data_IF_860864452666
#
_entry.id   IF_860864452666
#
_cell.length_a   1.000
_cell.length_b   1.000
_cell.length_c   1.000
_cell.angle_alpha   90.00
_cell.angle_beta   90.00
_cell.angle_gamma   90.00
#
_symmetry.space_group_name_H-M   'P 1'
#
loop_
_entity.id
_entity.type
_entity.pdbx_description
1 polymer ?
#
# COMPACT_ATOMS: atom_id res chain seq x y z
N UNK A 1 10.84 39.57 -25.99
CA UNK A 1 10.10 38.51 -25.53
C UNK A 1 9.88 38.48 -24.37
N UNK A 2 9.82 38.12 -23.19
CA UNK A 2 9.48 37.19 -22.71
C UNK A 2 9.53 36.55 -22.49
N UNK A 3 9.98 34.98 -22.55
CA UNK A 3 9.59 33.75 -23.11
C UNK A 3 8.54 33.45 -22.05
N UNK A 4 7.24 32.65 -22.21
CA UNK A 4 6.63 32.68 -20.73
C UNK A 4 7.16 31.43 -20.40
N UNK A 5 6.34 31.20 -18.77
CA UNK A 5 7.41 30.63 -18.25
C UNK A 5 6.83 29.18 -18.25
N UNK A 6 7.34 27.76 -18.23
CA UNK A 6 7.22 26.69 -18.79
C UNK A 6 7.34 25.90 -17.72
N UNK A 7 6.51 24.59 -16.95
CA UNK A 7 6.31 23.39 -16.62
C UNK A 7 6.09 22.96 -17.68
N UNK A 8 6.94 21.57 -17.25
CA UNK A 8 7.00 20.34 -18.03
C UNK A 8 7.35 18.94 -16.81
N UNK A 9 6.41 18.01 -17.35
CA UNK A 9 6.14 16.80 -16.66
C UNK A 9 7.43 16.02 -17.14
N UNK A 10 7.97 15.18 -16.69
CA UNK A 10 8.80 14.30 -17.75
C UNK A 10 9.32 12.97 -17.18
N UNK A 11 8.95 11.84 -18.12
CA UNK A 11 9.22 11.69 -19.61
C UNK A 11 7.76 11.97 -20.10
N UNK A 12 6.71 11.93 -20.00
CA UNK A 12 5.63 12.41 -19.98
C UNK A 12 4.52 12.85 -18.84
N UNK A 13 3.36 13.73 -19.13
CA UNK A 13 2.22 13.95 -18.46
C UNK A 13 1.14 12.65 -18.16
N UNK A 14 1.34 11.59 -18.85
CA UNK A 14 0.90 10.55 -19.00
C UNK A 14 2.10 9.06 -18.43
N UNK A 15 1.52 8.59 -17.36
CA UNK A 15 2.49 7.71 -17.03
C UNK A 15 1.36 6.83 -16.07
N UNK A 16 2.47 5.53 -15.22
CA UNK A 16 1.86 4.90 -14.22
C UNK A 16 1.71 5.22 -12.72
N UNK A 17 0.77 5.40 -12.23
CA UNK A 17 0.81 5.33 -10.56
C UNK A 17 2.36 5.14 -10.16
N UNK A 18 2.83 3.92 -10.30
CA UNK A 18 4.36 3.89 -9.19
C UNK A 18 5.28 3.83 -9.52
N UNK A 19 5.65 5.16 -11.40
CA UNK A 19 6.37 5.73 -11.93
C UNK A 19 6.71 7.01 -11.46
N UNK A 20 8.39 7.02 -10.95
CA UNK A 20 8.62 8.43 -10.98
C UNK A 20 8.10 9.28 -12.47
N UNK A 21 7.84 10.47 -11.92
CA UNK A 21 7.86 11.69 -12.68
C UNK A 21 9.12 12.50 -12.98
N UNK A 22 9.58 13.44 -13.32
CA UNK A 22 10.76 14.66 -13.67
C UNK A 22 9.41 15.82 -13.31
N UNK A 23 10.08 16.97 -12.71
CA UNK A 23 8.91 18.18 -12.74
C UNK A 23 10.33 19.22 -12.94
N UNK A 24 9.88 19.88 -14.09
CA UNK A 24 11.12 20.83 -14.70
C UNK A 24 10.42 22.21 -14.70
N UNK A 25 10.83 23.17 -14.31
CA UNK A 25 10.43 24.80 -14.86
C UNK A 25 11.87 25.23 -15.51
N UNK A 26 10.92 26.17 -16.37
CA UNK A 26 12.03 27.23 -17.12
C UNK A 26 11.37 28.30 -17.86
N UNK A 27 12.16 29.29 -17.88
CA UNK A 27 11.83 30.89 -18.17
C UNK A 27 11.52 31.53 -17.58
N UNK A 28 12.17 31.23 -16.18
CA UNK A 28 12.10 31.96 -15.19
C UNK A 28 13.34 33.22 -15.17
N UNK A 29 12.85 34.36 -14.19
CA UNK A 29 13.96 35.49 -14.07
C UNK A 29 15.16 34.37 -13.40
N UNK A 30 16.87 34.80 -13.81
CA UNK A 30 17.73 34.15 -13.15
C UNK A 30 17.59 34.56 -11.39
N UNK A 31 17.88 33.56 -10.63
CA UNK A 31 17.98 33.66 -9.43
C UNK A 31 16.19 33.87 -8.99
N UNK A 32 15.38 33.77 -9.72
CA UNK A 32 13.63 34.06 -9.15
C UNK A 32 13.49 33.18 -7.95
N UNK A 33 12.92 33.28 -6.97
CA UNK A 33 11.68 32.49 -6.14
C UNK A 33 10.78 32.19 -6.14
N UNK A 34 10.00 30.89 -6.44
CA UNK A 34 8.94 30.45 -6.52
C UNK A 34 8.22 29.32 -6.20
N UNK A 35 7.18 29.46 -5.56
CA UNK A 35 6.49 28.73 -4.74
C UNK A 35 5.56 27.22 -6.12
N UNK A 36 5.90 26.08 -6.34
CA UNK A 36 5.34 25.21 -6.95
C UNK A 36 4.48 24.58 -6.06
N UNK A 37 3.42 23.89 -6.39
CA UNK A 37 2.43 23.80 -5.36
C UNK A 37 1.55 22.47 -6.38
N UNK A 38 1.21 21.18 -5.78
CA UNK A 38 0.62 20.20 -6.44
C UNK A 38 -0.82 20.18 -5.87
N UNK A 39 -1.63 19.98 -6.41
CA UNK A 39 -3.08 19.49 -5.52
C UNK A 39 -3.86 18.33 -6.42
N UNK A 40 -4.59 17.65 -5.88
CA UNK A 40 -5.71 16.54 -6.20
C UNK A 40 -6.44 16.24 -5.25
N UNK A 41 -7.49 16.07 -5.84
CA UNK A 41 -9.13 15.40 -5.18
C UNK A 41 -8.91 13.68 -5.15
N UNK A 42 -9.20 13.12 -4.28
CA UNK A 42 -9.21 12.13 -4.53
C UNK A 42 -10.70 11.05 -4.75
N UNK A 43 -10.52 10.01 -4.92
CA UNK A 43 -11.91 9.37 -5.03
C UNK A 43 -13.34 9.45 -4.39
N UNK A 44 -13.29 10.24 -3.21
CA UNK A 44 -14.23 10.46 -2.20
C UNK A 44 -14.48 11.90 -2.37
N UNK A 45 -14.06 12.55 -3.18
CA UNK A 45 -13.97 14.47 -3.33
C UNK A 45 -13.01 14.90 -2.32
N UNK A 46 -12.52 14.05 -1.76
CA UNK A 46 -11.81 15.03 -0.75
C UNK A 46 -10.06 15.67 -1.20
N UNK A 47 -9.66 17.21 -1.20
CA UNK A 47 -8.88 17.47 -1.60
C UNK A 47 -7.48 17.36 -0.90
N UNK A 48 -6.56 16.95 -1.35
CA UNK A 48 -4.98 17.45 -1.12
C UNK A 48 -4.22 18.34 -1.84
N UNK A 49 -3.43 19.01 -1.13
CA UNK A 49 -2.36 19.87 -1.37
C UNK A 49 -1.00 19.49 -0.89
N UNK A 50 -0.36 20.11 -1.65
CA UNK A 50 1.18 20.27 -1.00
C UNK A 50 1.86 21.60 -1.82
N UNK A 51 2.95 21.86 -1.23
CA UNK A 51 4.05 22.91 -1.80
C UNK A 51 5.24 23.17 -1.35
N UNK A 52 6.01 24.20 -2.03
CA UNK A 52 7.43 23.94 -2.46
C UNK A 52 7.43 24.78 -2.61
N UNK A 53 8.97 25.71 -1.71
CA UNK A 53 9.87 27.07 -2.69
C UNK A 53 10.65 26.68 -3.13
N UNK A 54 11.29 27.20 -4.26
CA UNK A 54 12.52 27.24 -4.79
C UNK A 54 13.38 28.20 -5.62
N UNK A 55 14.47 27.86 -5.78
CA UNK A 55 15.14 29.24 -6.76
C UNK A 55 15.41 28.65 -7.51
N UNK A 56 15.58 29.32 -8.96
CA UNK A 56 16.07 29.37 -10.09
C UNK A 56 17.55 29.08 -10.43
N UNK A 57 17.83 28.16 -10.96
CA UNK A 57 19.58 28.68 -11.36
C UNK A 57 19.68 29.80 -12.26
N UNK A 58 20.91 29.96 -12.58
CA UNK A 58 21.51 31.17 -13.07
C UNK A 58 20.73 31.48 -14.75
N UNK A 59 20.65 30.50 -15.01
CA UNK A 59 19.77 30.51 -16.87
C UNK A 59 18.28 30.54 -16.09
N UNK A 60 17.79 30.60 -15.17
CA UNK A 60 15.93 30.62 -15.08
C UNK A 60 15.47 29.38 -15.03
N UNK A 61 16.45 28.34 -14.51
CA UNK A 61 15.81 27.02 -14.50
C UNK A 61 15.69 26.45 -13.03
N UNK A 62 14.61 25.27 -13.14
CA UNK A 62 14.34 24.37 -11.50
C UNK A 62 14.21 23.01 -12.36
N UNK A 63 14.88 22.00 -11.66
CA UNK A 63 14.66 21.02 -11.88
C UNK A 63 15.07 20.02 -10.59
N UNK A 64 13.56 19.40 -9.95
CA UNK A 64 13.17 18.92 -8.80
C UNK A 64 14.62 17.37 -8.74
N UNK A 65 14.98 16.99 -9.50
CA UNK A 65 15.74 15.94 -9.29
C UNK A 65 17.55 16.50 -8.82
N UNK A 66 17.62 17.84 -9.22
CA UNK A 66 18.89 18.38 -8.62
C UNK A 66 18.78 19.63 -7.73
N UNK A 67 17.20 20.47 -7.61
CA UNK A 67 17.36 21.48 -7.16
C UNK A 67 16.69 21.41 -5.55
N UNK A 68 17.13 21.50 -4.56
CA UNK A 68 16.58 21.39 -3.13
C UNK A 68 15.43 22.38 -2.68
N UNK A 69 14.43 22.15 -3.23
CA UNK A 69 13.19 23.01 -2.14
C UNK A 69 13.69 23.57 -0.78
N UNK A 70 13.25 24.75 -0.68
CA UNK A 70 13.82 25.48 0.05
C UNK A 70 13.07 25.58 1.69
N UNK A 71 11.29 25.63 0.97
CA UNK A 71 10.52 25.26 2.27
C UNK A 71 9.61 24.48 2.09
N UNK A 72 8.43 24.38 2.38
CA UNK A 72 7.07 24.03 2.46
C UNK A 72 6.81 22.59 2.97
N UNK A 73 6.27 21.90 2.18
CA UNK A 73 5.84 20.43 2.66
C UNK A 73 6.75 19.60 2.43
N UNK A 74 7.92 19.79 2.31
CA UNK A 74 9.52 19.35 2.44
C UNK A 74 10.55 20.40 2.49
N UNK A 75 11.76 19.87 3.05
CA UNK A 75 12.95 20.40 1.93
C UNK A 75 13.94 19.57 1.78
N UNK A 76 14.74 20.31 0.99
CA UNK A 76 16.03 18.80 0.51
C UNK A 76 15.35 18.68 -1.20
N UNK A 77 16.44 17.94 -1.52
CA UNK A 77 16.13 17.19 -3.15
C UNK A 77 15.38 16.11 -2.53
N UNK A 78 14.22 15.88 -3.54
CA UNK A 78 12.48 14.74 -2.98
C UNK A 78 12.52 15.17 -4.16
N UNK A 79 12.58 14.14 -5.26
CA UNK A 79 11.91 15.09 -6.63
C UNK A 79 10.34 14.30 -6.81
N UNK A 80 9.84 13.38 -5.93
CA UNK A 80 8.34 12.71 -5.85
C UNK A 80 8.10 13.56 -4.57
N UNK A 81 8.73 14.55 -4.13
CA UNK A 81 8.28 15.38 -2.88
C UNK A 81 6.47 15.45 -2.44
N UNK A 82 6.80 16.35 -3.73
CA UNK A 82 5.25 16.99 -4.28
C UNK A 82 3.71 16.16 -3.89
N UNK A 83 4.14 15.33 -4.77
CA UNK A 83 3.12 13.88 -4.65
C UNK A 83 3.09 13.27 -3.17
N UNK A 84 4.17 13.00 -3.24
CA UNK A 84 4.14 11.83 -1.30
C UNK A 84 3.99 12.56 0.13
N UNK A 85 4.16 14.83 -0.16
CA UNK A 85 3.55 14.87 0.81
C UNK A 85 2.14 15.74 0.52
N UNK A 86 1.74 15.49 -0.26
CA UNK A 86 -0.18 15.79 -0.17
C UNK A 86 -0.69 15.52 1.05
N UNK A 87 -1.05 16.53 1.74
CA UNK A 87 -2.09 16.82 2.89
C UNK A 87 -3.50 17.10 2.36
N UNK A 88 -4.55 16.32 3.68
CA UNK A 88 -5.81 16.35 3.21
C UNK A 88 -5.73 17.58 3.83
N UNK A 89 -7.11 18.47 2.69
CA UNK A 89 -7.54 19.93 3.20
C UNK A 89 -8.79 19.24 4.82
N UNK A 90 -9.08 18.36 5.27
CA UNK A 90 -9.56 18.07 6.41
C UNK A 90 -8.43 16.79 7.10
N UNK A 91 -8.31 17.40 8.31
CA UNK A 91 -7.39 16.30 9.28
C UNK A 91 -8.28 14.82 9.46
N UNK A 92 -6.93 14.18 9.48
CA UNK A 92 -6.97 12.81 9.57
C UNK A 92 -7.78 12.05 8.07
N UNK A 93 -7.52 12.42 7.22
CA UNK A 93 -7.77 11.54 6.10
C UNK A 93 -6.82 10.94 5.33
N UNK A 94 -7.25 9.77 5.08
CA UNK A 94 -6.38 8.29 4.50
C UNK A 94 -6.39 9.11 2.89
N UNK A 95 -5.69 8.89 2.16
CA UNK A 95 -5.88 9.20 0.61
C UNK A 95 -6.80 7.80 0.05
N UNK A 96 -7.31 8.35 -0.80
CA UNK A 96 -8.28 7.15 -1.46
C UNK A 96 -8.45 7.04 -3.24
N UNK A 97 -7.31 5.97 -3.62
CA UNK A 97 -7.47 5.95 -4.98
C UNK A 97 -7.44 4.08 -5.46
N UNK A 98 -8.85 3.75 -5.29
CA UNK A 98 -9.03 1.91 -5.21
C UNK A 98 -9.71 1.87 -6.68
N UNK A 99 -9.68 2.43 -7.48
CA UNK A 99 -10.74 2.10 -8.83
C UNK A 99 -9.88 2.00 -9.87
N UNK A 100 -9.68 1.27 -10.41
CA UNK A 100 -8.25 1.12 -11.15
C UNK A 100 -8.65 2.05 -12.56
N UNK A 101 -9.91 2.11 -13.25
CA UNK A 101 -10.21 3.27 -14.55
C UNK A 101 -9.88 4.45 -14.87
N UNK A 102 -10.21 5.15 -13.54
CA UNK A 102 -9.93 6.10 -13.06
C UNK A 102 -8.42 6.86 -13.27
N UNK A 103 -7.60 7.87 -14.06
CA UNK A 103 -6.56 7.77 -13.42
C UNK A 103 -6.57 9.22 -12.03
N UNK A 104 -5.29 9.04 -11.70
CA UNK A 104 -5.35 10.04 -10.53
C UNK A 104 -4.83 11.25 -10.78
N UNK A 105 -5.28 12.64 -10.74
CA UNK A 105 -4.86 13.64 -11.64
C UNK A 105 -4.47 13.98 -10.92
N UNK A 106 -2.99 15.20 -11.05
CA UNK A 106 -2.59 15.74 -9.88
C UNK A 106 -2.64 17.04 -10.88
N UNK A 107 -2.87 18.30 -10.53
CA UNK A 107 -2.25 19.56 -11.15
C UNK A 107 -1.18 20.03 -10.27
N UNK A 108 -0.07 20.71 -10.78
CA UNK A 108 1.18 21.34 -10.53
C UNK A 108 0.86 22.79 -11.49
N UNK A 109 1.40 24.00 -10.64
CA UNK A 109 1.51 25.21 -10.46
C UNK A 109 2.71 25.41 -10.05
N UNK A 110 3.44 26.59 -10.71
CA UNK A 110 4.15 27.72 -10.42
C UNK A 110 3.80 28.88 -9.89
N UNK A 111 4.07 29.70 -8.98
CA UNK A 111 3.77 30.69 -8.86
C UNK A 111 4.42 31.36 -8.16
N UNK A 112 4.21 33.01 -8.42
CA UNK A 112 5.56 34.12 -7.74
C UNK A 112 5.48 34.27 -6.70
N UNK A 113 6.41 34.22 -5.13
CA UNK A 113 5.66 34.74 -4.34
C UNK A 113 6.22 36.29 -3.96
N UNK A 114 6.61 36.79 -4.83
CA UNK A 114 6.95 38.55 -5.08
C UNK A 114 5.55 39.57 -5.33
N UNK A 115 4.86 38.39 -6.25
CA UNK A 115 3.57 39.02 -7.05
C UNK A 115 2.54 38.64 -6.89
N UNK A 116 1.87 38.59 -5.21
CA UNK A 116 0.74 38.52 -5.04
C UNK A 116 0.92 36.57 -5.17
N UNK A 117 1.29 35.72 -5.22
CA UNK A 117 1.23 34.39 -5.69
C UNK A 117 0.59 34.45 -7.21
N UNK A 118 0.68 35.24 -7.55
CA UNK A 118 0.54 34.90 -9.49
C UNK A 118 0.72 33.64 -9.88
N UNK A 119 0.17 33.04 -10.24
CA UNK A 119 0.30 31.86 -11.23
C UNK A 119 0.81 31.74 -12.77
N UNK A 120 2.68 31.71 -12.67
CA UNK A 120 3.30 31.66 -13.88
C UNK A 120 2.55 30.25 -14.81
N UNK A 121 2.96 29.14 -14.67
CA UNK A 121 2.56 28.04 -15.26
C UNK A 121 1.68 27.05 -14.80
N UNK A 122 1.22 25.82 -15.40
CA UNK A 122 0.37 24.80 -14.62
C UNK A 122 0.88 23.66 -16.08
N UNK A 123 0.46 22.36 -15.41
CA UNK A 123 0.47 21.01 -15.89
C UNK A 123 -0.16 20.10 -15.35
N UNK A 124 -0.40 19.27 -15.78
CA UNK A 124 -1.98 18.01 -14.87
C UNK A 124 -0.65 16.85 -15.52
N UNK A 125 -0.92 15.96 -14.37
CA UNK A 125 -0.19 14.56 -14.70
C UNK A 125 -1.49 13.45 -14.42
N UNK A 126 -1.30 12.80 -15.35
CA UNK A 126 -2.33 11.46 -15.10
C UNK A 126 -1.58 10.31 -14.94
N UNK A 127 -2.25 9.78 -13.82
CA UNK A 127 -1.72 8.76 -13.00
C UNK A 127 -1.99 7.67 -13.19
N UNK A 128 -2.01 6.71 -14.20
CA UNK A 128 -2.07 5.70 -14.05
C UNK A 128 -2.30 4.35 -13.32
N UNK A 129 -3.36 3.78 -13.00
CA UNK A 129 -2.81 1.94 -12.28
C UNK A 129 -2.99 0.83 -13.07
N UNK A 130 -3.05 1.11 -14.03
CA UNK A 130 -3.38 -0.53 -15.07
C UNK A 130 -2.56 0.01 -16.50
N UNK A 131 -2.04 -0.26 -17.04
CA UNK A 131 -1.25 -0.52 -18.30
C UNK A 131 -1.72 -0.33 -19.14
N UNK A 132 -1.51 0.21 -20.66
CA UNK A 132 -2.57 -0.57 -21.81
C UNK A 132 -2.33 -2.04 -22.14
N UNK A 133 -3.89 -2.50 -22.83
CA UNK A 133 -3.81 -3.56 -22.19
C UNK A 133 -3.87 -4.89 -21.37
N UNK A 134 -3.85 -4.29 -19.58
CA UNK A 134 -4.16 -4.74 -18.81
C UNK A 134 -5.79 -4.61 -19.06
N UNK A 135 -6.34 -6.30 -18.82
CA UNK A 135 -7.66 -6.27 -18.82
C UNK A 135 -8.16 -6.09 -17.24
N UNK A 136 -9.59 -5.45 -16.98
CA UNK A 136 -10.24 -5.46 -15.71
C UNK A 136 -11.71 -6.35 -15.72
N UNK A 137 -11.77 -7.16 -14.99
CA UNK A 137 -12.98 -7.86 -14.99
C UNK A 137 -13.41 -8.16 -13.63
N UNK A 138 -14.49 -7.57 -13.14
CA UNK A 138 -15.71 -7.90 -12.29
C UNK A 138 -15.85 -9.26 -12.27
N UNK A 139 -16.12 -9.74 -10.87
CA UNK A 139 -15.62 -11.56 -10.41
C UNK A 139 -16.75 -11.45 -9.44
N UNK A 140 -17.80 -12.15 -10.17
CA UNK A 140 -19.13 -12.91 -8.75
C UNK A 140 -19.01 -14.15 -8.79
N UNK A 141 -18.51 -14.83 -8.55
CA UNK A 141 -18.55 -16.46 -8.72
C UNK A 141 -18.65 -16.94 -7.52
N UNK A 142 -19.36 -18.20 -6.80
CA UNK A 142 -19.70 -18.70 -5.66
C UNK A 142 -20.45 -18.03 -4.85
N UNK A 143 -19.00 -18.08 -3.35
CA UNK A 143 -19.03 -16.91 -2.31
C UNK A 143 -18.42 -15.79 -2.03
N UNK A 144 -16.98 -15.30 -3.10
CA UNK A 144 -16.65 -14.61 -3.19
C UNK A 144 -16.60 -13.36 -4.46
N UNK A 145 -16.62 -11.98 -4.25
CA UNK A 145 -16.43 -11.34 -4.94
C UNK A 145 -15.16 -10.59 -5.26
N UNK A 146 -14.81 -10.20 -6.67
CA UNK A 146 -13.34 -9.61 -6.55
C UNK A 146 -13.43 -8.94 -8.24
N UNK A 147 -12.25 -8.40 -8.46
CA UNK A 147 -11.71 -7.63 -9.68
C UNK A 147 -10.38 -8.48 -9.86
N UNK A 148 -10.79 -9.07 -11.04
CA UNK A 148 -9.59 -9.94 -12.08
C UNK A 148 -8.73 -8.87 -12.71
N UNK A 149 -7.63 -8.50 -12.68
CA UNK A 149 -6.46 -8.22 -13.58
C UNK A 149 -5.83 -9.39 -14.11
N UNK A 150 -5.65 -9.06 -16.03
CA UNK A 150 -4.85 -9.39 -16.44
C UNK A 150 -3.96 -9.21 -17.59
N UNK A 151 -2.32 -9.41 -17.37
CA UNK A 151 -1.71 -8.70 -18.01
C UNK A 151 -2.07 -8.95 -19.69
N UNK A 152 -1.39 -8.15 -20.42
CA UNK A 152 -1.72 -8.02 -22.03
C UNK A 152 -0.53 -9.15 -22.41
N UNK A 153 -1.15 -9.84 -23.26
CA UNK A 153 0.13 -11.00 -24.33
C UNK A 153 -0.57 -11.81 -23.90
N UNK A 154 0.10 -13.13 -24.42
CA UNK A 154 -0.50 -14.91 -24.40
C UNK A 154 -0.33 -15.71 -23.11
N UNK A 155 0.24 -14.90 -22.56
CA UNK A 155 1.06 -15.77 -20.77
C UNK A 155 2.03 -16.84 -21.24
N UNK A 156 2.35 -17.95 -20.54
CA UNK A 156 1.27 -17.75 -19.06
C UNK A 156 1.92 -16.87 -18.04
N UNK A 157 1.41 -16.64 -16.93
CA UNK A 157 1.65 -15.80 -16.29
C UNK A 157 1.58 -16.65 -14.22
N UNK A 158 2.22 -15.93 -13.56
CA UNK A 158 1.99 -16.37 -12.38
C UNK A 158 0.43 -15.70 -11.94
N UNK A 159 -0.13 -16.86 -11.31
CA UNK A 159 -1.09 -15.85 -10.43
C UNK A 159 -0.78 -15.62 -9.30
N UNK A 160 -1.73 -14.52 -8.51
CA UNK A 160 -1.22 -13.40 -7.46
C UNK A 160 -3.09 -13.21 -6.83
N UNK A 161 -3.41 -13.92 -5.43
CA UNK A 161 -4.82 -13.21 -4.90
C UNK A 161 -4.00 -12.15 -3.77
N UNK A 162 -5.02 -11.16 -3.93
CA UNK A 162 -4.37 -9.86 -2.97
C UNK A 162 -5.60 -9.59 -2.52
N UNK A 163 -5.09 -9.73 -0.94
CA UNK A 163 -6.20 -9.66 0.09
C UNK A 163 -6.04 -8.60 0.66
N UNK A 164 -7.16 -7.30 0.30
CA UNK A 164 -7.54 -6.36 1.04
C UNK A 164 -8.19 -6.18 2.40
N UNK A 165 -8.21 -5.26 3.35
CA UNK A 165 -9.29 -5.09 4.44
C UNK A 165 -10.46 -4.80 3.65
N UNK A 166 -10.62 -3.95 2.57
CA UNK A 166 -11.64 -3.08 2.15
C UNK A 166 -11.06 -3.65 0.71
N UNK A 167 -12.43 -3.60 -0.18
CA UNK A 167 -11.79 -3.86 -1.63
C UNK A 167 -10.81 -2.46 -2.37
N UNK A 168 -9.92 -2.52 -2.80
CA UNK A 168 -9.00 -2.14 -3.23
C UNK A 168 -8.11 -3.01 -4.75
N UNK A 169 -8.12 -1.82 -5.83
CA UNK A 169 -7.97 -2.32 -6.86
C UNK A 169 -6.50 -1.86 -7.25
N UNK A 170 -6.00 -0.53 -6.70
CA UNK A 170 -4.60 -0.11 -6.40
C UNK A 170 -3.27 -1.52 -6.65
N UNK A 171 -3.47 -2.33 -5.59
CA UNK A 171 -2.23 -3.41 -5.66
C UNK A 171 -1.98 -4.49 -6.37
N UNK A 172 -3.40 -4.91 -7.19
CA UNK A 172 -3.51 -5.51 -7.67
C UNK A 172 -3.63 -5.36 -9.63
N UNK A 173 -4.03 -4.20 -9.67
CA UNK A 173 -3.52 -3.54 -11.50
C UNK A 173 -2.12 -3.16 -11.15
N UNK A 174 -1.40 -2.70 -10.31
CA UNK A 174 -0.27 -2.41 -10.33
C UNK A 174 0.72 -4.01 -10.31
N UNK A 175 0.14 -4.74 -9.70
CA UNK A 175 0.81 -6.57 -9.96
C UNK A 175 0.40 -6.63 -11.40
N UNK A 176 -0.80 -6.68 -12.33
CA UNK A 176 -0.76 -6.57 -13.37
C UNK A 176 0.49 -6.44 -14.67
N UNK A 177 0.51 -4.95 -14.18
CA UNK A 177 1.62 -4.05 -15.19
C UNK A 177 3.06 -4.80 -14.99
N UNK A 178 3.01 -5.61 -14.27
CA UNK A 178 4.70 -6.08 -13.80
C UNK A 178 4.37 -7.76 -14.29
N UNK A 179 3.48 -8.34 -14.97
CA UNK A 179 3.14 -9.81 -15.74
C UNK A 179 2.61 -10.91 -14.60
N UNK A 180 1.61 -10.29 -13.70
CA UNK A 180 1.36 -11.14 -13.13
C UNK A 180 -0.83 -11.45 -13.71
N UNK A 181 -1.03 -12.62 -12.89
CA UNK A 181 -2.66 -12.25 -12.93
C UNK A 181 -3.06 -12.43 -12.02
N UNK A 182 -3.90 -11.32 -11.25
CA UNK A 182 -3.97 -10.78 -9.76
C UNK A 182 -5.55 -10.87 -9.54
N UNK A 183 -6.02 -11.75 -8.61
CA UNK A 183 -7.54 -11.38 -8.30
C UNK A 183 -7.01 -10.46 -7.04
N UNK A 184 -8.10 -9.49 -6.86
CA UNK A 184 -8.37 -8.53 -5.84
C UNK A 184 -9.69 -9.09 -4.76
N UNK A 185 -9.29 -9.50 -3.54
CA UNK A 185 -10.79 -9.87 -2.64
C UNK A 185 -10.82 -9.42 -1.17
N UNK A 186 -11.61 -8.48 -0.89
CA UNK A 186 -11.86 -8.48 -0.06
C UNK A 186 -12.19 -8.91 1.06
N UNK A 187 -11.20 -8.79 2.61
CA UNK A 187 -11.54 -9.78 3.60
C UNK A 187 -12.78 -9.51 4.29
N UNK A 188 -13.15 -7.98 4.67
CA UNK A 188 -14.36 -7.77 4.90
C UNK A 188 -15.75 -7.00 4.04
N UNK A 189 -16.65 -7.18 3.87
CA UNK A 189 -17.57 -5.90 2.38
C UNK A 189 -18.27 -5.32 3.39
N UNK A 190 -18.88 -4.30 2.63
CA UNK A 190 -19.66 -2.84 2.71
C UNK A 190 -20.80 -2.89 3.81
N UNK A 191 -20.92 -3.89 4.16
CA UNK A 191 -21.79 -3.78 5.37
C UNK A 191 -21.35 -4.69 6.43
N UNK A 192 -20.44 -4.09 7.47
CA UNK A 192 -19.63 -4.59 8.09
C UNK A 192 -20.42 -4.82 9.39
N UNK A 193 -21.44 -4.07 9.99
CA UNK A 193 -21.68 -4.18 11.05
C UNK A 193 -22.59 -5.15 11.38
N UNK A 194 -22.18 -6.52 10.73
CA UNK A 194 -23.21 -7.69 11.12
C UNK A 194 -21.90 -8.42 10.73
N UNK A 195 -20.51 -8.29 10.91
CA UNK A 195 -19.61 -9.45 10.43
C UNK A 195 -18.99 -9.80 12.27
N UNK A 196 -19.54 -11.17 11.92
CA UNK A 196 -19.39 -11.87 13.32
C UNK A 196 -18.32 -12.78 13.09
N UNK A 197 -17.47 -13.11 11.86
CA UNK A 197 -16.78 -14.02 11.85
C UNK A 197 -16.15 -14.21 10.59
N UNK A 198 -15.04 -14.49 10.20
CA UNK A 198 -14.49 -14.89 8.63
C UNK A 198 -14.46 -16.01 8.41
N UNK A 199 -14.80 -16.72 7.28
CA UNK A 199 -14.85 -17.89 7.07
C UNK A 199 -13.44 -18.61 5.62
N UNK A 200 -12.57 -18.68 5.53
CA UNK A 200 -11.66 -19.20 4.90
C UNK A 200 -12.12 -19.29 3.20
N UNK A 201 -12.92 -20.39 3.32
CA UNK A 201 -14.01 -21.69 2.27
C UNK A 201 -14.18 -20.34 1.08
N UNK A 202 -14.83 -19.20 1.09
CA UNK A 202 -14.83 -17.89 -0.11
C UNK A 202 -13.37 -17.59 -0.84
N UNK A 203 -12.07 -17.60 0.04
CA UNK A 203 -11.06 -17.25 0.00
C UNK A 203 -10.13 -18.66 -1.18
N UNK A 204 -11.01 -19.60 -0.26
CA UNK A 204 -10.77 -21.24 -1.23
C UNK A 204 -10.78 -21.45 -2.57
N UNK A 205 -12.01 -21.10 -2.54
CA UNK A 205 -13.31 -20.75 -4.35
C UNK A 205 -12.39 -19.50 -5.16
N UNK A 206 -11.95 -18.70 -4.44
CA UNK A 206 -11.26 -17.56 -5.13
C UNK A 206 -9.87 -18.34 -5.68
N UNK A 207 -8.78 -18.65 -4.63
CA UNK A 207 -8.02 -19.78 -5.42
C UNK A 207 -8.40 -20.95 -6.60
N UNK A 208 -9.19 -21.48 -6.02
CA UNK A 208 -9.19 -22.59 -7.35
C UNK A 208 -9.76 -21.95 -8.56
N UNK A 209 -10.42 -20.56 -8.66
CA UNK A 209 -11.39 -20.21 -9.82
C UNK A 209 -9.85 -19.40 -10.36
N UNK A 210 -9.02 -18.52 -9.15
CA UNK A 210 -7.87 -18.02 -10.04
C UNK A 210 -6.82 -19.33 -10.75
N UNK A 211 -6.67 -20.18 -9.95
CA UNK A 211 -6.15 -21.33 -10.89
C UNK A 211 -6.62 -21.51 -12.15
N UNK A 212 -7.61 -21.49 -12.04
CA UNK A 212 -8.67 -21.86 -13.91
C UNK A 212 -8.61 -20.79 -14.50
N UNK A 213 -8.03 -19.80 -14.77
CA UNK A 213 -7.83 -18.85 -15.09
C UNK A 213 -6.91 -19.04 -16.55
N UNK A 214 -7.27 -18.78 -18.16
CA UNK A 214 -6.80 -19.06 -19.02
C UNK A 214 -5.15 -19.13 -19.23
N UNK A 215 -4.89 -17.90 -18.83
CA UNK A 215 -3.22 -17.42 -19.14
C UNK A 215 -2.52 -17.99 -17.92
N UNK A 216 -3.28 -18.22 -16.73
CA UNK A 216 -2.33 -18.85 -15.62
C UNK A 216 -1.58 -19.81 -15.73
N UNK A 217 -0.25 -19.89 -15.79
CA UNK A 217 0.44 -21.21 -15.79
C UNK A 217 1.03 -21.61 -14.41
N UNK A 218 1.32 -21.16 -12.80
CA UNK A 218 1.47 -21.40 -12.37
C UNK A 218 0.85 -22.19 -11.53
N UNK A 219 0.90 -23.55 -10.65
CA UNK A 219 0.24 -24.70 -10.31
C UNK A 219 -0.36 -24.28 -9.13
N UNK A 220 0.23 -23.47 -8.37
CA UNK A 220 -0.14 -22.53 -6.61
C UNK A 220 -0.09 -21.10 -6.66
N UNK A 221 -0.57 -20.59 -6.27
CA UNK A 221 -0.94 -18.99 -6.28
C UNK A 221 0.54 -18.10 -4.94
N UNK A 222 0.93 -17.42 -5.65
CA UNK A 222 0.92 -15.93 -4.35
C UNK A 222 -0.03 -15.69 -3.45
N UNK A 223 -0.07 -15.08 -2.58
CA UNK A 223 -0.83 -14.22 -1.66
C UNK A 223 0.02 -13.16 -1.21
N UNK A 224 -0.22 -11.71 -1.64
CA UNK A 224 -0.54 -10.85 -1.04
C UNK A 224 -1.29 -9.99 -0.61
N UNK A 225 -0.79 -9.19 0.97
CA UNK A 225 -1.52 -9.21 2.31
C UNK A 225 -0.59 -8.28 3.21
N UNK A 226 -1.76 -7.11 3.59
CA UNK A 226 -1.56 -5.91 4.56
C UNK A 226 -2.76 -5.87 6.24
N UNK A 227 -1.93 -5.93 7.50
CA UNK A 227 -2.70 -5.60 8.04
C UNK A 227 -3.45 -6.97 9.05
N UNK A 228 -4.64 -6.10 9.01
CA UNK A 228 -5.79 -7.22 9.09
C UNK A 228 -6.07 -8.58 8.14
N UNK A 229 -5.57 -8.19 6.63
CA UNK A 229 -5.75 -8.92 6.10
C UNK A 229 -4.81 -9.72 5.62
N UNK A 230 -3.62 -9.72 6.48
CA UNK A 230 -2.17 -10.82 6.55
C UNK A 230 -2.91 -11.70 7.50
N UNK A 231 -3.69 -11.76 8.59
CA UNK A 231 -3.83 -13.28 9.23
C UNK A 231 -4.28 -14.12 8.90
N UNK A 232 -5.54 -13.64 7.38
CA UNK A 232 -6.09 -14.68 6.72
C UNK A 232 -5.09 -14.83 5.66
N UNK A 233 -4.09 -14.47 5.21
CA UNK A 233 -2.93 -14.58 4.27
C UNK A 233 -2.32 -15.54 4.72
N UNK A 234 -1.76 -15.77 6.30
CA UNK A 234 -1.16 -16.57 6.95
C UNK A 234 -1.83 -17.76 7.25
N UNK A 235 -3.22 -17.98 7.77
CA UNK A 235 -4.53 -19.01 8.10
C UNK A 235 -4.36 -19.83 6.92
N UNK A 236 -4.39 -18.98 5.27
CA UNK A 236 -4.84 -19.54 4.08
C UNK A 236 -3.73 -21.01 3.75
N UNK A 237 -2.33 -19.84 4.16
CA UNK A 237 -1.55 -20.77 3.42
C UNK A 237 -1.30 -22.21 4.87
N UNK A 238 -1.56 -21.62 5.91
CA UNK A 238 -1.36 -23.18 7.25
C UNK A 238 -3.06 -23.90 6.95
N UNK A 239 -4.05 -23.75 6.08
CA UNK A 239 -5.01 -24.77 6.06
C UNK A 239 -5.71 -25.29 5.02
N UNK A 240 -5.41 -24.46 3.92
CA UNK A 240 -5.43 -24.47 2.78
C UNK A 240 -4.65 -24.60 1.73
N UNK A 241 -4.65 -25.98 0.21
CA UNK A 241 -4.06 -25.95 -0.34
C UNK A 241 -4.21 -25.35 -1.52
N UNK A 242 -2.85 -25.10 -2.26
CA UNK A 242 -2.14 -24.50 -3.14
C UNK A 242 -2.28 -22.99 -3.03
N UNK A 243 -1.43 -22.52 -1.93
CA UNK A 243 -0.50 -21.39 -1.58
C UNK A 243 1.16 -21.96 -1.93
N UNK A 244 1.80 -20.94 -2.73
CA UNK A 244 3.15 -21.21 -3.07
C UNK A 244 4.09 -20.10 -2.14
N UNK A 245 3.37 -18.77 -1.98
CA UNK A 245 3.77 -17.68 -1.73
C UNK A 245 3.11 -16.85 -0.77
N UNK A 246 3.59 -16.09 0.32
CA UNK A 246 2.94 -15.29 0.93
C UNK A 246 3.77 -14.22 1.14
N UNK A 247 3.10 -13.23 0.63
CA UNK A 247 3.57 -11.42 1.22
C UNK A 247 3.54 -10.96 2.21
N UNK A 248 3.40 -10.95 3.52
CA UNK A 248 3.23 -10.43 4.67
C UNK A 248 3.13 -9.35 4.95
N UNK A 249 2.39 -8.18 5.20
CA UNK A 249 2.82 -6.85 5.11
C UNK A 249 2.59 -6.36 6.48
N UNK A 250 3.17 -5.35 7.40
CA UNK A 250 2.83 -4.91 8.71
C UNK A 250 1.59 -5.82 9.17
N UNK A 251 1.71 -7.18 9.40
CA UNK A 251 0.43 -7.93 9.95
C UNK A 251 0.65 -8.15 11.25
N UNK A 252 -0.89 -9.37 11.93
CA UNK A 252 0.15 -9.64 13.00
C UNK A 252 0.02 -11.27 12.92
N UNK A 253 1.05 -12.14 14.05
CA UNK A 253 1.12 -13.59 13.92
C UNK A 253 0.07 -13.80 14.22
N UNK A 254 -0.96 -14.14 14.94
CA UNK A 254 -2.32 -14.31 15.09
C UNK A 254 -3.38 -14.26 14.97
N UNK A 255 -4.81 -14.56 14.59
CA UNK A 255 -5.74 -14.33 13.92
C UNK A 255 -6.21 -13.28 15.06
N UNK A 256 -6.93 -11.95 14.22
CA UNK A 256 -7.28 -10.36 15.25
C UNK A 256 -8.78 -10.14 15.02
N UNK A 257 -9.26 -9.82 16.15
CA UNK A 257 -11.02 -9.17 15.75
C UNK A 257 -11.94 -10.14 15.89
N UNK A 258 -11.75 -11.10 14.67
CA UNK A 258 -12.66 -11.88 14.32
C UNK A 258 -12.58 -13.34 14.41
N UNK A 259 -13.41 -14.23 14.94
CA UNK A 259 -12.98 -15.80 14.98
C UNK A 259 -12.98 -16.01 13.38
N UNK A 260 -11.96 -17.46 13.44
CA UNK A 260 -11.58 -17.65 12.03
C UNK A 260 -12.24 -18.87 12.10
N UNK A 261 -13.31 -19.16 10.91
CA UNK A 261 -14.23 -21.13 10.51
C UNK A 261 -13.42 -21.23 9.11
N UNK A 262 -12.84 -22.36 9.37
CA UNK A 262 -12.95 -23.63 7.73
C UNK A 262 -13.58 -24.55 7.94
N UNK A 263 -14.50 -25.15 6.95
CA UNK A 263 -15.78 -25.79 6.95
C UNK A 263 -16.37 -26.24 7.85
N UNK A 264 -17.05 -24.79 8.28
CA UNK A 264 -17.63 -24.94 9.36
C UNK A 264 -17.31 -25.36 10.80
N UNK A 265 -16.17 -25.26 11.19
CA UNK A 265 -15.58 -25.26 11.86
C UNK A 265 -14.56 -24.13 12.48
N UNK A 266 -14.65 -23.42 13.93
CA UNK A 266 -13.78 -22.51 14.31
C UNK A 266 -12.68 -22.99 14.09
N UNK A 267 -10.94 -22.90 13.74
CA UNK A 267 -9.74 -22.90 13.78
C UNK A 267 -9.13 -22.18 14.44
N UNK A 268 -9.55 -20.67 14.41
CA UNK A 268 -8.47 -19.99 15.29
C UNK A 268 -9.71 -18.60 16.43
N UNK A 269 -9.77 -18.64 17.52
CA UNK A 269 -10.11 -17.77 17.89
C UNK A 269 -9.65 -16.48 17.50
N UNK A 270 -10.40 -15.27 17.97
CA UNK A 270 -10.01 -13.40 17.84
C UNK A 270 -9.17 -13.52 19.17
N UNK A 271 -8.20 -12.68 18.48
CA UNK A 271 -6.56 -12.24 19.31
C UNK A 271 -7.79 -10.75 19.69
N UNK A 272 -8.18 -10.28 21.08
CA UNK A 272 -8.62 -9.16 20.88
C UNK A 272 -7.94 -7.51 21.46
N UNK A 273 -8.39 -6.70 21.37
CA UNK A 273 -7.21 -5.62 21.77
C UNK A 273 -8.46 -4.96 22.85
N UNK A 274 -7.60 -4.27 23.78
CA UNK A 274 -7.75 -3.44 24.92
C UNK A 274 -8.23 -1.96 25.00
N UNK A 275 -9.06 -1.51 24.48
CA UNK A 275 -9.36 0.04 24.13
C UNK A 275 -8.79 1.05 25.52
N UNK A 276 -8.47 0.79 26.53
CA UNK A 276 -8.04 1.25 27.78
C UNK A 276 -6.30 1.53 27.24
N UNK A 277 -5.78 0.52 26.51
CA UNK A 277 -4.48 0.98 26.27
C UNK A 277 -3.97 2.04 25.12
N UNK A 278 -5.17 2.25 24.43
CA UNK A 278 -5.28 3.34 23.54
C UNK A 278 -4.39 4.48 24.07
N UNK A 279 -3.31 5.13 23.60
CA UNK A 279 -2.46 5.93 24.38
C UNK A 279 -3.09 7.29 23.25
N UNK A 280 -3.73 8.29 24.13
CA UNK A 280 -3.72 9.67 23.71
C UNK A 280 -2.89 10.84 23.47
N UNK A 281 -2.93 11.31 22.60
CA UNK A 281 -1.35 12.26 21.89
C UNK A 281 -2.36 13.87 22.14
N UNK A 282 -1.30 14.56 22.60
CA UNK A 282 -2.02 15.61 22.22
C UNK A 282 -3.16 16.65 21.31
N UNK A 283 -2.94 15.59 20.09
CA UNK A 283 -3.91 16.14 19.49
C UNK A 283 -5.07 15.82 19.48
N UNK A 284 -5.87 14.44 19.93
CA UNK A 284 -7.16 14.03 20.26
C UNK A 284 -6.90 12.89 19.25
N UNK A 285 -5.59 12.68 18.69
CA UNK A 285 -5.35 11.01 18.14
C UNK A 285 -4.62 10.29 19.25
N UNK A 286 -4.99 8.91 18.67
CA UNK A 286 -4.69 7.81 19.57
C UNK A 286 -3.19 6.82 18.82
N UNK A 287 -2.49 5.82 19.67
CA UNK A 287 -1.81 5.58 19.04
C UNK A 287 -2.40 4.07 19.78
N UNK A 288 -2.41 2.79 19.09
CA UNK A 288 -2.65 1.73 18.85
C UNK A 288 -1.66 0.61 19.25
N UNK A 289 -0.31 0.46 19.33
CA UNK A 289 0.62 0.06 19.08
C UNK A 289 0.52 -1.51 20.39
N UNK A 290 0.21 -1.06 21.45
CA UNK A 290 0.08 -1.51 22.73
C UNK A 290 -1.43 -2.18 22.81
N UNK A 291 -2.41 -1.80 22.37
CA UNK A 291 -3.65 -1.88 22.33
C UNK A 291 -4.13 -3.38 21.89
N UNK A 292 -3.51 -4.30 21.16
CA UNK A 292 -3.34 -5.52 21.10
C UNK A 292 -2.96 -6.33 21.95
N UNK A 293 -3.70 -7.65 22.55
CA UNK A 293 -3.39 -8.28 23.30
C UNK A 293 -2.38 -9.02 22.48
N UNK A 294 -1.44 -9.38 23.97
CA UNK A 294 -0.12 -10.01 23.51
C UNK A 294 -0.26 -11.50 23.32
N UNK A 295 -0.17 -12.10 21.53
CA UNK A 295 -0.67 -13.71 21.30
C UNK A 295 0.22 -14.39 21.80
N UNK A 296 1.61 -14.04 22.79
CA UNK A 296 2.06 -15.30 22.90
C UNK A 296 2.03 -15.84 24.97
N UNK A 297 1.28 -14.64 25.48
CA UNK A 297 0.75 -14.81 26.04
C UNK A 297 -0.52 -16.51 26.56
N UNK A 298 -0.05 -17.02 27.40
CA UNK A 298 -0.63 -18.53 27.62
C UNK A 298 -2.44 -18.11 27.28
N UNK A 299 -2.98 -17.47 27.44
CA UNK A 299 -4.45 -17.47 27.41
C UNK A 299 -4.82 -16.80 26.02
N UNK A 300 -3.86 -16.24 25.38
CA UNK A 300 -3.76 -15.82 24.07
C UNK A 300 -3.44 -16.50 22.85
N UNK A 301 -2.63 -17.78 23.05
CA UNK A 301 -1.72 -18.63 22.56
C UNK A 301 -2.51 -19.74 21.39
N UNK A 302 -3.71 -19.72 21.64
CA UNK A 302 -4.92 -20.44 20.66
C UNK A 302 -5.28 -19.31 19.30
N UNK A 303 -4.81 -18.66 19.84
CA UNK A 303 -5.10 -17.66 18.46
C UNK A 303 -3.82 -17.39 17.44
N UNK A 304 -2.70 -17.95 17.59
CA UNK A 304 -1.32 -17.82 16.67
C UNK A 304 -1.82 -18.92 16.01
N UNK A 305 -1.49 -18.22 14.49
CA UNK A 305 -1.90 -18.86 13.09
C UNK A 305 -0.62 -19.64 13.07
N UNK A 306 -0.54 -21.66 12.78
CA UNK A 306 0.27 -22.28 12.75
C UNK A 306 1.17 -22.43 11.66
N UNK A 307 2.13 -21.26 11.03
CA UNK A 307 2.75 -21.29 10.02
C UNK A 307 3.80 -22.45 9.73
N UNK A 308 4.13 -22.83 10.74
CA UNK A 308 4.76 -23.81 10.61
C UNK A 308 4.42 -25.26 9.93
N UNK A 309 3.42 -25.18 10.06
CA UNK A 309 1.99 -26.28 8.99
C UNK A 309 2.43 -26.14 7.67
N UNK A 310 2.77 -24.86 7.21
CA UNK A 310 2.79 -24.45 5.59
C UNK A 310 3.76 -25.09 5.06
N UNK A 311 3.72 -25.30 3.75
CA UNK A 311 4.48 -25.86 2.51
C UNK A 311 4.51 -24.80 2.07
N UNK A 312 4.68 -22.82 2.35
CA UNK A 312 4.92 -21.90 1.52
C UNK A 312 6.28 -21.29 1.90
N UNK A 313 6.52 -20.58 1.27
CA UNK A 313 7.70 -19.64 1.18
C UNK A 313 7.26 -17.90 1.28
N UNK A 314 7.48 -17.75 2.27
CA UNK A 314 6.97 -16.48 3.08
C UNK A 314 8.15 -15.28 2.90
N UNK A 315 7.66 -13.93 2.65
CA UNK A 315 8.42 -12.56 2.50
C UNK A 315 7.17 -11.88 4.01
N UNK A 316 8.33 -11.76 4.99
CA UNK A 316 7.96 -10.45 6.06
C UNK A 316 8.08 -9.49 5.68
N UNK A 317 7.37 -8.34 5.63
CA UNK A 317 7.55 -6.97 5.45
C UNK A 317 7.05 -6.29 6.73
N UNK A 318 7.78 -5.55 7.62
CA UNK A 318 7.91 -4.96 9.17
C UNK A 318 8.32 -3.55 8.85
N UNK A 319 7.43 -2.85 10.15
CA UNK A 319 7.90 -1.32 9.93
C UNK A 319 8.04 -1.19 11.56
N UNK A 320 9.29 -0.65 11.86
CA UNK A 320 9.55 -0.46 13.60
C UNK A 320 8.99 0.86 13.94
N UNK A 321 8.20 1.89 13.08
CA UNK A 321 7.58 2.99 13.92
C UNK A 321 6.05 2.53 13.26
N UNK A 322 6.00 1.63 13.27
CA UNK A 322 4.12 1.24 13.37
C UNK A 322 3.63 1.45 14.85
N UNK A 323 2.86 2.55 14.35
CA UNK A 323 1.70 2.81 15.40
C UNK A 323 0.54 2.12 15.85
N UNK A 324 0.20 0.79 14.90
CA UNK A 324 -0.71 0.31 15.27
C UNK A 324 -0.76 -0.69 15.99
N UNK A 325 0.38 -1.18 15.83
CA UNK A 325 0.90 -2.52 16.55
C UNK A 325 2.51 -2.70 16.17
N UNK A 326 2.75 -3.77 17.31
CA UNK A 326 4.19 -3.91 16.89
C UNK A 326 4.05 -4.99 15.59
N UNK A 327 4.33 -4.88 14.60
CA UNK A 327 4.72 -5.83 13.76
C UNK A 327 6.03 -6.31 13.25
N UNK A 328 7.21 -5.55 14.06
CA UNK A 328 8.65 -6.11 13.84
C UNK A 328 8.69 -7.42 15.14
N UNK A 329 8.31 -7.21 15.84
CA UNK A 329 7.54 -8.18 17.15
C UNK A 329 7.00 -9.25 16.51
N UNK A 330 6.22 -9.32 15.76
CA UNK A 330 5.10 -10.42 15.50
C UNK A 330 6.38 -11.05 14.45
N UNK A 331 6.69 -10.11 13.36
CA UNK A 331 7.46 -10.84 12.57
C UNK A 331 9.21 -11.28 13.07
N UNK A 332 9.57 -10.65 13.91
CA UNK A 332 10.97 -11.89 14.67
C UNK A 332 10.22 -12.99 15.37
N UNK A 333 8.98 -13.44 15.86
CA UNK A 333 8.48 -14.40 16.59
C UNK A 333 8.11 -15.08 15.63
N UNK A 334 7.34 -14.89 14.53
CA UNK A 334 6.94 -15.81 13.17
C UNK A 334 8.19 -16.57 12.69
N UNK A 335 9.16 -15.68 12.18
CA UNK A 335 10.51 -16.62 12.33
C UNK A 335 11.57 -17.28 13.05
N UNK A 336 11.34 -17.07 14.36
CA UNK A 336 11.96 -17.78 15.25
C UNK A 336 11.40 -19.37 15.23
N UNK A 337 10.06 -18.88 15.13
CA UNK A 337 9.01 -20.15 15.09
C UNK A 337 8.82 -20.92 14.26
N UNK A 338 9.33 -20.03 12.65
CA UNK A 338 9.47 -21.21 11.32
C UNK A 338 11.04 -22.21 11.80
N UNK A 339 12.09 -21.01 12.04
CA UNK A 339 13.64 -21.81 12.49
C UNK A 339 13.47 -22.83 12.99
N UNK A 340 12.56 -23.00 14.76
CA UNK A 340 12.74 -24.01 15.49
C UNK A 340 11.74 -25.31 14.88
N UNK A 341 10.90 -25.57 13.70
CA UNK A 341 10.69 -26.12 13.33
C UNK A 341 11.21 -26.77 11.65
N UNK A 342 12.48 -25.82 11.62
CA UNK A 342 14.00 -26.25 10.87
C UNK A 342 13.10 -25.92 8.95
N UNK A 343 12.25 -25.19 9.49
CA UNK A 343 11.86 -24.43 7.95
C UNK A 343 12.78 -23.03 7.88
N UNK A 344 13.68 -22.57 6.55
CA UNK A 344 14.02 -21.91 5.97
C UNK A 344 13.57 -21.09 4.71
N UNK A 345 12.36 -21.32 4.40
CA UNK A 345 11.52 -21.23 3.37
C UNK A 345 10.43 -19.51 3.71
N UNK A 346 11.46 -18.69 4.06
CA UNK A 346 11.25 -17.45 4.19
C UNK A 346 12.24 -16.38 4.09
N UNK A 347 11.73 -15.14 3.77
CA UNK A 347 12.56 -13.95 3.40
C UNK A 347 12.48 -12.98 4.62
N UNK A 348 12.58 -11.86 5.37
CA UNK A 348 12.49 -10.47 5.89
C UNK A 348 12.81 -9.50 5.43
N UNK A 349 12.28 -8.37 5.37
CA UNK A 349 12.88 -7.16 5.45
C UNK A 349 11.85 -6.25 6.68
N UNK A 350 12.88 -5.53 7.27
CA UNK A 350 12.42 -4.54 8.56
C UNK A 350 12.81 -3.08 8.16
N UNK A 351 11.98 -1.86 8.01
CA UNK A 351 11.98 -0.44 7.61
C UNK A 351 12.12 0.46 8.65
N UNK A 352 13.22 0.47 8.98
CA UNK A 352 13.57 1.67 10.44
C UNK A 352 12.53 2.58 9.72
N UNK A 353 12.25 3.64 10.86
CA UNK A 353 11.14 4.65 10.47
C UNK A 353 10.10 4.78 9.79
N UNK A 354 9.84 3.95 9.19
CA UNK A 354 8.13 3.36 8.21
C UNK A 354 7.38 3.13 9.35
N UNK A 355 5.76 3.27 8.78
CA UNK A 355 4.93 3.30 9.28
C UNK A 355 4.44 2.12 9.04
N UNK A 356 2.97 2.01 9.79
CA UNK A 356 1.72 1.04 9.23
C UNK A 356 1.82 0.57 7.86
N UNK A 357 1.20 1.49 7.17
CA UNK A 357 0.87 2.08 5.73
C UNK A 357 1.26 1.86 4.41
N UNK A 358 2.31 0.95 5.25
CA UNK A 358 2.97 0.79 3.11
C UNK A 358 2.03 0.16 2.14
N UNK A 359 2.35 1.28 1.20
CA UNK A 359 1.53 1.04 0.08
C UNK A 359 2.56 0.78 -1.56
N UNK A 360 1.70 0.77 -2.76
CA UNK A 360 2.51 0.92 -3.88
C UNK A 360 3.14 2.03 -3.86
N UNK A 361 4.31 2.58 -4.21
CA UNK A 361 4.91 3.51 -4.23
C UNK A 361 4.52 5.14 -4.92
N UNK A 362 4.69 6.29 -4.26
CA UNK A 362 4.28 7.61 -4.77
C UNK A 362 3.39 7.95 -4.23
N UNK A 363 2.17 7.01 -3.67
CA UNK A 363 1.07 7.96 -2.63
C UNK A 363 1.15 9.01 -1.63
N UNK A 364 0.43 10.03 -1.30
CA UNK A 364 0.61 10.33 -0.17
C UNK A 364 0.78 9.67 1.56
N UNK A 365 2.10 10.44 1.55
CA UNK A 365 2.11 9.50 3.20
C UNK A 365 1.13 10.20 4.16
N UNK A 366 0.44 9.23 4.76
CA UNK A 366 -0.55 9.32 5.78
C UNK A 366 -0.30 9.49 7.29
N UNK A 367 -0.19 10.19 7.91
CA UNK A 367 0.27 10.40 9.44
C UNK A 367 -0.85 9.78 10.24
N UNK A 368 -1.91 10.40 9.95
CA UNK A 368 -2.91 9.55 10.24
C UNK A 368 -4.56 9.53 9.61
N UNK A 369 -4.85 8.41 10.38
CA UNK A 369 -6.94 8.60 9.69
C UNK A 369 -7.69 7.85 10.96
N UNK A 370 -9.40 7.62 10.35
CA UNK A 370 -9.83 7.11 10.98
C UNK A 370 -9.59 5.59 10.75
N UNK A 371 -9.55 5.01 11.35
CA UNK A 371 -9.33 3.35 11.93
C UNK A 371 -10.99 2.51 11.98
N UNK A 372 -11.12 2.09 11.34
CA UNK A 372 -12.06 1.05 10.95
C UNK A 372 -12.96 0.35 12.30
N UNK A 373 -12.40 -0.69 12.89
CA UNK A 373 -12.33 -1.33 13.78
C UNK A 373 -12.41 -0.77 15.22
N UNK A 374 -11.52 0.07 15.69
CA UNK A 374 -11.65 1.12 16.92
C UNK A 374 -12.07 1.89 16.82
N UNK A 375 -12.77 2.73 15.79
CA UNK A 375 -13.96 3.55 15.62
C UNK A 375 -12.89 5.07 16.11
N UNK A 376 -11.99 5.12 15.94
CA UNK A 376 -11.19 6.49 16.49
C UNK A 376 -10.01 6.50 15.42
N UNK A 377 -9.39 8.20 15.22
CA UNK A 377 -8.51 8.54 14.51
C UNK A 377 -7.51 7.74 15.10
N UNK A 378 -6.41 7.52 13.83
CA UNK A 378 -4.74 6.79 14.97
C UNK A 378 -3.71 7.40 14.57
N UNK A 379 -2.76 7.11 14.74
CA UNK A 379 -1.46 7.75 14.05
C UNK A 379 -0.93 6.14 13.45
N UNK A 380 -0.32 6.37 12.43
CA UNK A 380 0.02 5.51 11.69
C UNK A 380 1.91 5.16 11.62
N UNK A 381 2.38 6.18 12.38
CA UNK A 381 3.86 6.25 12.42
C UNK A 381 4.55 6.46 11.14
N UNK A 382 6.00 6.38 11.09
CA UNK A 382 6.77 7.01 9.94
C UNK A 382 7.31 7.78 9.67
N UNK A 383 8.54 8.26 9.26
CA UNK A 383 8.65 9.82 8.93
C UNK A 383 8.45 9.72 7.19
N UNK A 384 8.01 10.87 6.58
CA UNK A 384 7.34 11.16 5.24
C UNK A 384 8.96 10.79 4.24
N UNK A 385 9.82 10.99 4.47
CA UNK A 385 10.66 10.63 3.17
C UNK A 385 11.64 9.09 3.56
N UNK A 386 11.31 8.28 5.03
CA UNK A 386 11.87 7.36 4.94
C UNK A 386 11.05 6.48 4.81
N UNK A 387 9.36 6.62 4.62
CA UNK A 387 8.67 5.79 4.65
C UNK A 387 8.41 5.59 3.09
N UNK A 388 8.74 6.93 2.01
CA UNK A 388 8.16 6.95 0.84
C UNK A 388 9.03 5.80 -0.13
N UNK A 389 10.88 5.97 1.16
CA UNK A 389 11.96 5.18 0.45
C UNK A 389 11.69 3.45 0.58
N UNK A 390 10.60 3.19 1.63
CA UNK A 390 10.37 2.09 2.12
C UNK A 390 9.56 1.37 0.95
N UNK A 391 8.65 2.02 0.96
CA UNK A 391 7.51 1.54 -0.01
C UNK A 391 8.32 0.97 -1.90
N UNK A 392 9.12 2.22 -1.83
CA UNK A 392 10.03 1.80 -3.29
C UNK A 392 10.60 0.59 -2.93
N UNK A 393 11.30 0.48 -2.01
CA UNK A 393 12.23 -0.76 -1.85
C UNK A 393 11.50 -2.16 -1.91
N UNK A 394 10.20 -2.09 -0.99
CA UNK A 394 9.22 -2.92 -0.89
C UNK A 394 8.30 -3.55 -2.08
N UNK A 395 8.12 -2.55 -2.73
CA UNK A 395 7.62 -2.76 -3.69
C UNK A 395 8.01 -3.60 -4.92
N UNK A 396 9.84 -3.00 -4.92
CA UNK A 396 10.51 -4.03 -5.59
C UNK A 396 10.77 -5.20 -4.94
N UNK A 397 10.93 -5.69 -4.01
CA UNK A 397 11.35 -6.87 -3.36
C UNK A 397 10.34 -8.05 -3.40
N UNK A 398 8.65 -7.36 -3.57
CA UNK A 398 7.57 -8.33 -3.32
C UNK A 398 7.68 -8.86 -5.17
N UNK A 399 8.24 -7.59 -5.91
CA UNK A 399 7.65 -8.06 -7.28
C UNK A 399 8.56 -9.39 -7.36
N UNK A 400 10.11 -9.43 -7.19
CA UNK A 400 11.42 -10.43 -7.21
C UNK A 400 10.99 -11.22 -6.27
N UNK A 401 10.19 -11.34 -5.31
CA UNK A 401 10.24 -12.59 -4.76
C UNK A 401 8.80 -13.37 -5.04
N UNK A 402 7.93 -12.91 -5.32
CA UNK A 402 6.55 -13.20 -6.29
C UNK A 402 7.08 -13.95 -7.34
N UNK A 403 8.11 -13.52 -8.46
CA UNK A 403 8.43 -14.21 -9.74
C UNK A 403 8.98 -15.23 -9.63
N UNK A 404 10.37 -15.16 -8.40
CA UNK A 404 11.12 -16.19 -7.96
C UNK A 404 10.30 -17.81 -7.31
N UNK A 405 9.34 -17.41 -6.49
CA UNK A 405 8.59 -18.84 -6.09
C UNK A 405 6.95 -18.96 -6.98
N UNK A 406 6.17 -18.21 -7.48
CA UNK A 406 4.53 -18.34 -7.72
C UNK A 406 5.31 -18.68 -10.07
N UNK A 407 6.24 -19.60 -9.84
CA UNK A 407 6.52 -20.05 -11.45
C UNK A 407 5.38 -20.48 -11.88
N UNK A 408 5.89 -20.36 -13.36
CA UNK A 408 4.96 -20.55 -14.53
C UNK A 408 5.42 -22.04 -14.99
N UNK A 409 4.83 -23.04 -15.30
CA UNK A 409 5.42 -24.60 -15.82
C UNK A 409 5.36 -23.92 -17.34
#
# INVERSE_FOLDING_TARGET
>A
MSSQVRLRLLPSARCLYDKLIQVKVSHLKSRQVVSIKASSTDERGVLFSSSATYRADGNGEIDLVRDASLSGSYVGVEPMGLLTTLKPNIVNKLFVKDKALEPHMVKFSVHDEEEQDRMLAEATNERFLMADGVSRVSVEEGNFHGVLFTPPGKGPFPAVLDLCTMMSEKRAALLADKGFVVLTVPVTHKKTDNLKMIHLDPFEEAINFLLQQPKVGSKRIGIISKSKSADVALSLAAFVPGVEAVVWICGCSANTVLPLFYKKKQILPALMFDTKKLIPTQSGIFIAKYAMHDPLKEENRATLIPIEQANTHFLFVASEDDLNWDSNIYMMEMMERLKRHGKNNFESVCYPRAGHLLEPPYGPFCHSSFHMFLKRALLWGGEPSAHVAAEVHMWKKIQQFLKSHVTCE
#
